data_IF_313366914038
#
_entry.id   IF_313366914038
#
_cell.length_a   1.000
_cell.length_b   1.000
_cell.length_c   1.000
_cell.angle_alpha   90.00
_cell.angle_beta   90.00
_cell.angle_gamma   90.00
#
_symmetry.space_group_name_H-M   'P 1'
#
loop_
_entity.id
_entity.type
_entity.pdbx_description
1 polymer ?
#
# COMPACT_ATOMS: atom_id res chain seq x y z
N UNK A 1 26.95 6.99 15.53
CA UNK A 1 26.10 7.53 15.72
C UNK A 1 24.83 6.63 15.54
N UNK A 2 23.84 5.65 16.19
CA UNK A 2 22.96 4.77 15.44
C UNK A 2 21.63 5.22 14.87
N UNK A 3 21.42 4.67 14.29
CA UNK A 3 20.56 4.85 13.37
C UNK A 3 18.66 4.68 14.01
N UNK A 4 19.22 4.70 15.47
CA UNK A 4 18.30 3.68 16.15
C UNK A 4 17.22 4.89 17.19
N UNK A 5 17.16 6.43 16.77
CA UNK A 5 17.02 7.79 17.17
C UNK A 5 16.30 8.50 16.59
N UNK A 6 16.05 8.53 15.22
CA UNK A 6 15.48 9.76 14.45
C UNK A 6 13.69 9.27 14.56
N UNK A 7 13.52 8.77 14.72
CA UNK A 7 11.77 7.85 14.81
C UNK A 7 11.24 7.80 16.00
N UNK A 8 12.08 7.83 17.28
CA UNK A 8 11.63 7.99 18.89
C UNK A 8 11.94 9.44 18.78
N UNK A 9 12.34 10.15 18.06
CA UNK A 9 12.23 11.89 18.12
C UNK A 9 11.35 12.42 17.93
N UNK A 10 11.06 12.74 19.31
CA UNK A 10 9.68 13.80 19.59
C UNK A 10 9.32 14.69 18.24
N UNK A 11 10.78 15.35 18.26
CA UNK A 11 10.51 16.31 17.28
C UNK A 11 10.22 16.02 15.54
N UNK A 12 10.63 14.46 15.52
CA UNK A 12 10.25 13.96 13.79
C UNK A 12 8.80 13.18 14.28
N UNK A 13 8.56 12.74 15.26
CA UNK A 13 6.87 12.02 15.51
C UNK A 13 5.96 13.82 15.50
N UNK A 14 6.25 14.55 15.80
CA UNK A 14 5.71 15.94 15.81
C UNK A 14 5.23 16.28 14.11
N UNK A 15 6.20 16.37 13.29
CA UNK A 15 6.45 16.40 12.01
C UNK A 15 5.42 15.84 11.57
N UNK A 16 6.02 14.38 11.29
CA UNK A 16 5.07 13.32 11.03
C UNK A 16 3.62 13.54 11.32
N UNK A 17 2.88 14.05 12.38
CA UNK A 17 1.70 14.07 12.70
C UNK A 17 1.17 15.58 12.48
N UNK A 18 1.75 15.76 11.95
CA UNK A 18 1.26 17.45 10.82
C UNK A 18 1.56 17.54 9.65
N UNK A 19 2.11 16.55 8.93
CA UNK A 19 2.28 16.23 7.62
C UNK A 19 1.47 15.33 7.37
N UNK A 20 0.92 14.15 7.69
CA UNK A 20 -0.51 13.46 7.95
C UNK A 20 -1.79 14.74 8.06
N UNK A 21 -1.79 14.94 8.80
CA UNK A 21 -3.23 15.92 9.17
C UNK A 21 -3.14 17.24 7.93
N UNK A 22 -2.30 17.88 7.81
CA UNK A 22 -1.94 18.50 6.28
C UNK A 22 -2.16 17.63 4.95
N UNK A 23 -1.58 16.76 4.64
CA UNK A 23 -2.57 15.54 3.85
C UNK A 23 -3.99 15.56 4.02
N UNK A 24 -4.32 14.97 5.03
CA UNK A 24 -5.88 14.98 5.07
C UNK A 24 -6.91 16.10 5.10
N UNK A 25 -6.06 17.33 5.13
CA UNK A 25 -7.06 18.30 4.87
C UNK A 25 -6.83 18.59 4.06
N UNK A 26 -5.65 18.48 2.87
CA UNK A 26 -5.96 18.87 1.60
C UNK A 26 -6.93 17.96 0.91
N UNK A 27 -7.34 16.53 1.10
CA UNK A 27 -8.12 15.53 0.50
C UNK A 27 -9.55 15.82 1.74
N UNK A 28 -9.90 16.56 2.18
CA UNK A 28 -11.04 16.54 2.99
C UNK A 28 -12.13 16.13 2.51
N UNK A 29 -12.22 16.15 1.38
CA UNK A 29 -13.83 15.23 0.68
C UNK A 29 -13.98 13.78 1.17
N UNK A 30 -12.46 13.37 0.63
CA UNK A 30 -12.54 11.64 0.86
C UNK A 30 -12.68 11.65 2.39
N UNK A 31 -11.66 12.01 3.08
CA UNK A 31 -11.96 12.38 4.48
C UNK A 31 -13.72 12.13 5.17
N UNK A 32 -14.78 13.07 4.57
CA UNK A 32 -15.47 12.81 4.79
C UNK A 32 -16.25 11.16 4.87
N UNK A 33 -15.79 10.57 3.78
CA UNK A 33 -16.07 9.29 3.43
C UNK A 33 -16.04 8.52 4.47
N UNK A 34 -14.82 8.61 4.78
CA UNK A 34 -14.40 7.61 6.18
C UNK A 34 -15.19 7.93 7.59
N UNK A 35 -15.95 9.07 7.68
CA UNK A 35 -16.53 9.25 8.60
C UNK A 35 -17.99 8.53 8.24
N UNK A 36 -18.64 8.95 6.97
CA UNK A 36 -19.94 8.79 6.56
C UNK A 36 -20.29 7.06 5.87
N UNK A 37 -18.87 6.30 6.25
CA UNK A 37 -18.99 4.76 5.92
C UNK A 37 -18.52 4.09 7.63
N UNK A 38 -18.30 4.87 8.88
CA UNK A 38 -18.08 4.67 10.24
C UNK A 38 -16.64 3.97 9.96
N UNK A 39 -15.53 4.60 9.51
CA UNK A 39 -14.15 3.81 9.72
C UNK A 39 -13.61 4.86 10.77
N UNK A 40 -14.14 5.70 11.14
CA UNK A 40 -13.37 6.70 12.55
C UNK A 40 -14.35 6.70 13.65
N UNK A 41 -15.35 6.24 13.46
CA UNK A 41 -16.23 5.66 14.52
C UNK A 41 -16.12 5.55 15.86
N UNK A 42 -15.61 6.01 17.06
CA UNK A 42 -14.86 4.87 18.36
C UNK A 42 -15.81 4.12 18.64
N UNK A 43 -17.22 3.78 18.77
CA UNK A 43 -18.03 3.02 19.26
C UNK A 43 -18.41 1.52 18.24
N UNK A 44 -18.02 2.16 16.90
CA UNK A 44 -18.29 1.19 16.09
C UNK A 44 -17.43 1.07 14.87
N UNK A 45 -15.80 1.38 15.36
CA UNK A 45 -14.56 1.42 14.33
C UNK A 45 -13.66 0.33 15.27
N UNK A 46 -14.16 -0.51 15.87
CA UNK A 46 -13.57 -1.95 16.10
C UNK A 46 -12.66 -2.92 15.62
N UNK A 47 -11.37 -2.19 14.72
CA UNK A 47 -10.88 -3.30 13.38
C UNK A 47 -10.90 -2.78 12.08
N UNK A 48 -11.11 -1.28 11.90
CA UNK A 48 -12.00 -0.42 10.57
C UNK A 48 -11.26 0.99 10.39
N UNK A 49 -10.21 1.09 11.76
CA UNK A 49 -8.91 2.38 11.83
C UNK A 49 -7.82 2.08 10.96
N UNK A 50 -7.29 0.74 11.17
CA UNK A 50 -6.59 0.21 10.17
C UNK A 50 -6.77 0.50 8.66
N UNK A 51 -7.70 0.30 8.17
CA UNK A 51 -8.50 0.65 6.91
C UNK A 51 -8.35 2.15 6.25
N UNK A 52 -8.32 3.32 7.03
CA UNK A 52 -8.32 4.58 6.96
C UNK A 52 -6.82 4.66 7.06
N UNK A 53 -5.95 4.08 7.77
CA UNK A 53 -4.94 4.28 8.23
C UNK A 53 -4.24 3.47 6.78
N UNK A 54 -4.28 2.72 6.27
CA UNK A 54 -4.15 1.43 5.02
C UNK A 54 -4.29 2.89 3.66
N UNK A 55 -5.24 3.49 3.69
CA UNK A 55 -5.67 4.34 2.34
C UNK A 55 -4.83 5.93 3.18
N UNK A 56 -5.12 6.53 3.66
CA UNK A 56 -3.54 7.25 4.20
C UNK A 56 -2.52 6.83 3.45
N UNK A 57 -1.72 6.01 4.22
CA UNK A 57 -0.53 5.96 3.71
C UNK A 57 -0.06 5.43 2.26
N UNK A 58 -1.56 4.85 1.78
CA UNK A 58 -1.61 4.31 -0.09
C UNK A 58 -1.49 5.70 -0.73
N UNK A 59 -2.31 5.79 -0.22
CA UNK A 59 -1.97 7.74 -0.98
C UNK A 59 -1.26 8.82 -0.75
N UNK A 60 -0.66 8.57 0.33
CA UNK A 60 0.90 9.48 0.60
C UNK A 60 2.18 8.56 -0.59
N UNK A 61 2.18 7.26 -0.24
CA UNK A 61 2.81 6.77 -1.48
C UNK A 61 2.62 6.96 -2.88
N UNK A 62 1.30 6.72 -3.16
CA UNK A 62 0.97 6.95 -4.89
C UNK A 62 1.44 8.74 -4.97
N UNK A 63 1.28 9.39 -4.25
CA UNK A 63 1.67 10.80 -4.52
C UNK A 63 3.06 11.23 -4.73
N UNK A 64 4.24 9.94 -3.79
CA UNK A 64 5.26 10.40 -4.19
C UNK A 64 5.86 9.72 -5.09
N UNK A 65 4.90 8.31 -5.52
CA UNK A 65 5.94 7.78 -7.10
C UNK A 65 5.27 8.48 -8.06
N UNK A 66 3.96 8.76 -8.00
CA UNK A 66 3.50 9.81 -9.20
C UNK A 66 4.42 11.25 -9.28
N UNK A 67 4.69 11.66 -8.58
CA UNK A 67 6.00 13.19 -8.13
C UNK A 67 7.19 12.18 -9.15
N UNK A 68 7.78 11.27 -8.56
CA UNK A 68 9.03 10.66 -9.49
C UNK A 68 8.74 9.99 -10.84
N UNK A 69 7.45 9.85 -10.47
CA UNK A 69 7.37 9.55 -12.30
C UNK A 69 7.26 10.36 -12.93
N UNK A 70 7.37 11.89 -12.68
CA UNK A 70 6.78 13.19 -13.06
C UNK A 70 5.55 13.37 -13.82
N UNK A 71 4.41 12.86 -13.22
CA UNK A 71 3.15 12.78 -13.52
C UNK A 71 2.46 14.56 -13.13
N UNK A 72 1.39 14.78 -13.78
CA UNK A 72 0.80 16.07 -13.63
C UNK A 72 0.00 15.99 -12.56
N UNK A 73 0.01 17.45 -11.98
CA UNK A 73 -0.76 17.69 -10.40
C UNK A 73 -1.98 17.24 -10.45
N UNK A 74 -2.88 17.06 -12.18
CA UNK A 74 -4.26 16.53 -11.98
C UNK A 74 -4.18 14.98 -12.18
N UNK A 75 -3.25 14.44 -12.94
CA UNK A 75 -3.01 12.59 -12.74
C UNK A 75 -2.61 12.79 -11.39
N UNK A 76 -2.20 13.37 -10.80
CA UNK A 76 -1.53 13.20 -9.47
C UNK A 76 -2.69 12.99 -8.36
N UNK A 77 -3.38 14.05 -8.20
CA UNK A 77 -5.03 14.24 -7.44
C UNK A 77 -5.61 13.30 -7.84
N UNK A 78 -6.13 12.95 -8.89
CA UNK A 78 -6.95 11.81 -9.49
C UNK A 78 -6.32 10.47 -8.52
N UNK A 79 -4.90 9.91 -8.97
CA UNK A 79 -4.77 8.74 -8.46
C UNK A 79 -4.40 8.40 -6.95
N UNK A 80 -4.41 10.04 -6.00
CA UNK A 80 -4.84 10.00 -4.93
C UNK A 80 -6.05 9.73 -4.41
N UNK A 81 -7.05 10.61 -4.70
CA UNK A 81 -8.55 10.10 -4.52
C UNK A 81 -8.89 8.85 -4.37
N UNK A 82 -8.34 8.18 -5.91
CA UNK A 82 -8.51 6.32 -6.00
C UNK A 82 -8.32 5.78 -4.30
N UNK A 83 -6.67 6.35 -4.36
CA UNK A 83 -5.94 5.37 -3.25
C UNK A 83 -6.92 5.69 -1.88
N UNK A 84 -7.24 7.24 -1.69
CA UNK A 84 -7.87 7.22 -0.61
C UNK A 84 -9.18 6.47 -0.44
N UNK A 85 -9.83 6.30 -1.38
CA UNK A 85 -10.92 5.63 -1.43
C UNK A 85 -11.37 4.17 -1.30
N UNK A 86 -9.84 3.45 -2.38
CA UNK A 86 -10.81 2.05 -2.79
C UNK A 86 -11.08 1.01 -2.00
N UNK A 87 -11.06 1.04 -0.58
CA UNK A 87 -11.54 0.28 0.41
C UNK A 87 -12.05 0.77 1.50
N UNK A 88 -12.94 1.67 0.93
CA UNK A 88 -14.20 2.73 1.66
C UNK A 88 -14.98 1.71 2.16
N UNK A 89 -15.95 0.81 1.06
CA UNK A 89 -16.91 -0.11 1.26
C UNK A 89 -16.61 -1.05 1.65
N UNK A 90 -15.29 -1.53 2.21
CA UNK A 90 -15.34 -2.73 2.60
C UNK A 90 -15.79 -3.70 3.95
N UNK A 91 -16.09 -2.24 4.32
CA UNK A 91 -16.77 -2.81 5.80
C UNK A 91 -18.63 -2.88 4.97
N UNK A 92 -19.14 -2.17 4.54
CA UNK A 92 -20.09 -2.74 4.44
C UNK A 92 -20.41 -4.02 3.04
N UNK A 93 -19.42 -4.17 2.93
CA UNK A 93 -19.39 -5.84 1.69
C UNK A 93 -19.50 -6.66 3.08
N UNK A 94 -18.29 -6.73 4.05
CA UNK A 94 -18.56 -7.64 4.88
C UNK A 94 -19.66 -7.92 5.62
N UNK A 95 -20.09 -6.57 5.97
CA UNK A 95 -21.33 -6.66 6.83
C UNK A 95 -23.00 -7.73 5.99
N UNK A 96 -22.26 -7.21 5.04
CA UNK A 96 -23.78 -8.19 3.88
C UNK A 96 -23.15 -9.14 3.37
N UNK A 97 -22.13 -10.03 3.02
CA UNK A 97 -21.99 -11.17 2.76
C UNK A 97 -21.23 -12.65 3.39
N UNK A 98 -21.49 -13.80 3.74
CA UNK A 98 -21.20 -14.88 4.10
C UNK A 98 -19.77 -14.59 3.03
N UNK A 99 -18.67 -15.93 4.04
CA UNK A 99 -17.50 -15.21 3.58
C UNK A 99 -17.63 -16.13 1.92
N UNK A 100 -18.66 -17.30 1.56
CA UNK A 100 -18.67 -18.28 0.73
C UNK A 100 -19.15 -17.31 -0.31
N UNK A 101 -20.32 -16.16 -0.30
CA UNK A 101 -20.53 -15.16 -1.30
C UNK A 101 -19.31 -14.26 -1.67
N UNK A 102 -18.49 -13.62 -0.43
CA UNK A 102 -17.43 -12.69 -1.18
C UNK A 102 -16.70 -13.64 -1.90
N UNK A 103 -16.27 -14.92 -2.04
CA UNK A 103 -15.16 -15.71 -2.41
C UNK A 103 -16.16 -15.20 -3.95
N UNK A 104 -17.74 -16.17 -4.10
CA UNK A 104 -18.44 -16.41 -5.36
C UNK A 104 -18.60 -14.97 -5.99
N UNK A 105 -18.45 -13.85 -5.52
CA UNK A 105 -18.47 -12.36 -5.93
C UNK A 105 -17.36 -11.66 -6.49
N UNK A 106 -16.02 -12.47 -5.88
CA UNK A 106 -15.00 -11.82 -6.08
C UNK A 106 -13.96 -12.68 -7.66
N UNK A 107 -14.92 -13.92 -7.81
CA UNK A 107 -14.80 -14.75 -9.00
C UNK A 107 -15.37 -14.67 -10.21
N UNK A 108 -16.82 -13.76 -9.81
CA UNK A 108 -17.72 -13.39 -10.96
C UNK A 108 -17.45 -11.96 -11.35
N UNK A 109 -16.96 -11.32 -10.66
CA UNK A 109 -16.33 -10.21 -11.32
C UNK A 109 -16.24 -9.80 -12.41
N UNK A 110 -17.08 -9.21 -13.67
CA UNK A 110 -16.39 -9.17 -14.87
C UNK A 110 -16.20 -7.61 -15.71
N UNK A 111 -16.05 -6.39 -14.25
CA UNK A 111 -15.33 -5.49 -14.32
C UNK A 111 -14.04 -5.59 -14.21
N UNK A 112 -12.96 -4.87 -14.36
CA UNK A 112 -11.75 -5.03 -14.09
C UNK A 112 -11.90 -3.53 -12.71
N UNK A 113 -11.60 -3.94 -11.42
CA UNK A 113 -11.15 -3.16 -10.30
C UNK A 113 -10.40 -2.23 -10.33
N UNK A 114 -10.73 -0.96 -9.93
CA UNK A 114 -9.79 0.14 -10.09
C UNK A 114 -8.76 0.07 -9.26
N UNK A 115 -8.88 -0.94 -8.45
CA UNK A 115 -8.11 -1.50 -7.73
C UNK A 115 -8.12 -2.75 -7.09
N UNK A 116 -7.37 -3.78 -7.54
CA UNK A 116 -8.00 -5.17 -6.77
C UNK A 116 -7.21 -5.99 -5.83
N UNK A 117 -7.81 -6.57 -4.74
CA UNK A 117 -7.51 -7.62 -4.07
C UNK A 117 -6.89 -8.53 -4.85
N UNK A 118 -5.29 -9.06 -4.12
CA UNK A 118 -4.35 -9.42 -4.57
C UNK A 118 -4.17 -10.86 -5.41
N UNK A 119 -5.58 -11.31 -6.31
CA UNK A 119 -5.65 -12.64 -6.95
C UNK A 119 -6.54 -12.21 -8.29
N UNK A 120 -7.40 -10.55 -8.72
CA UNK A 120 -7.48 -10.78 -9.78
C UNK A 120 -6.36 -9.83 -11.05
N UNK A 121 -5.94 -10.66 -12.01
CA UNK A 121 -5.16 -10.33 -13.10
C UNK A 121 -5.69 -9.84 -14.47
N UNK A 122 -6.67 -9.66 -14.28
CA UNK A 122 -7.41 -9.67 -15.82
C UNK A 122 -6.91 -8.50 -16.70
N UNK A 123 -6.24 -8.75 -17.64
CA UNK A 123 -5.83 -7.63 -18.56
C UNK A 123 -4.89 -6.73 -18.22
N UNK A 124 -4.03 -7.44 -17.63
CA UNK A 124 -2.38 -7.49 -17.10
C UNK A 124 -1.83 -6.58 -18.27
N UNK A 125 -1.90 -7.46 -19.49
CA UNK A 125 -0.89 -7.13 -20.74
C UNK A 125 -1.91 -5.36 -21.39
N UNK A 126 -2.59 -5.21 -20.81
CA UNK A 126 -3.31 -3.60 -21.19
C UNK A 126 -3.19 -2.76 -19.69
N UNK A 127 -2.63 -3.29 -18.67
CA UNK A 127 -2.59 -2.67 -17.62
C UNK A 127 -1.92 -1.05 -18.14
N UNK A 128 -2.02 0.24 -17.73
CA UNK A 128 -1.71 1.31 -17.79
C UNK A 128 -0.61 1.57 -16.75
N UNK A 129 0.13 2.25 -16.66
CA UNK A 129 1.20 2.91 -15.37
C UNK A 129 0.51 3.73 -14.46
N UNK A 130 -0.54 4.08 -13.90
CA UNK A 130 -1.75 4.14 -13.46
C UNK A 130 -2.02 3.44 -12.36
N UNK A 131 -2.25 1.83 -13.27
CA UNK A 131 -2.94 0.78 -12.33
C UNK A 131 -1.51 0.01 -12.38
N UNK A 132 -0.26 0.50 -12.39
CA UNK A 132 0.88 -0.29 -11.79
C UNK A 132 1.45 0.51 -10.63
N UNK A 133 0.65 2.15 -10.31
CA UNK A 133 1.35 2.31 -9.45
C UNK A 133 0.43 2.49 -8.09
N UNK A 134 -1.02 2.18 -8.41
CA UNK A 134 -2.18 1.58 -7.45
C UNK A 134 -2.21 0.19 -6.99
N UNK A 135 -1.71 -0.65 -7.73
CA UNK A 135 -1.20 -2.09 -7.65
C UNK A 135 -0.13 -2.32 -6.69
N UNK A 136 1.15 -1.58 -7.11
CA UNK A 136 2.19 -1.66 -6.13
C UNK A 136 1.91 -1.16 -4.61
N UNK A 137 1.58 0.32 -4.49
CA UNK A 137 1.30 0.53 -3.73
C UNK A 137 0.45 0.06 -3.07
N UNK A 138 -0.86 -0.73 -3.61
CA UNK A 138 -1.68 -1.57 -2.18
C UNK A 138 -0.98 -2.60 -1.53
N UNK A 139 -0.52 -3.11 -2.89
CA UNK A 139 0.72 -4.69 -2.45
C UNK A 139 1.60 -3.71 -1.37
N UNK A 140 2.44 -2.85 -1.25
CA UNK A 140 3.35 -2.46 -0.26
C UNK A 140 2.85 -1.82 0.83
N UNK A 141 1.38 -1.74 0.91
CA UNK A 141 1.06 -1.24 2.25
C UNK A 141 0.48 -2.51 2.73
N UNK A 142 0.91 -2.50 4.22
CA UNK A 142 0.14 -3.61 5.26
C UNK A 142 -0.51 -3.00 6.47
N UNK A 143 -1.70 -4.10 7.02
CA UNK A 143 -1.68 -4.00 8.20
C UNK A 143 -0.53 -5.10 9.02
N UNK A 144 0.05 -5.14 10.34
CA UNK A 144 0.99 -5.88 10.69
C UNK A 144 0.20 -7.36 11.69
N UNK A 145 0.47 -8.63 10.47
CA UNK A 145 -0.31 -9.82 10.72
C UNK A 145 -0.48 -10.19 12.47
N UNK A 146 0.43 -10.24 12.94
CA UNK A 146 0.62 -10.84 14.46
C UNK A 146 1.86 -9.55 14.68
N UNK A 147 1.45 -8.80 16.27
CA UNK A 147 3.37 -8.43 16.71
C UNK A 147 3.85 -9.88 17.61
N UNK A 148 4.83 -10.54 16.13
CA UNK A 148 6.64 -10.65 16.40
C UNK A 148 7.43 -10.70 15.58
N UNK A 149 6.85 -10.76 14.11
CA UNK A 149 7.88 -11.17 13.33
C UNK A 149 7.43 -10.34 11.64
N UNK A 150 8.98 -9.72 11.38
CA UNK A 150 9.12 -9.39 10.40
C UNK A 150 8.51 -8.54 9.27
N UNK A 151 8.79 -7.40 9.51
CA UNK A 151 8.08 -5.96 8.30
C UNK A 151 8.56 -4.72 9.20
N UNK A 152 9.59 -3.84 8.90
CA UNK A 152 10.07 -2.63 9.13
C UNK A 152 9.58 -1.54 8.46
N UNK A 153 8.60 -0.80 9.16
CA UNK A 153 8.81 0.84 9.14
C UNK A 153 9.15 1.42 10.44
N UNK A 154 11.05 1.97 10.14
CA UNK A 154 11.24 2.65 10.67
C UNK A 154 11.13 2.34 12.25
N UNK A 155 12.50 2.05 13.01
CA UNK A 155 13.35 2.27 14.06
C UNK A 155 12.19 1.89 15.57
N UNK A 156 11.33 0.56 15.36
CA UNK A 156 11.06 0.05 16.30
C UNK A 156 11.68 -1.30 16.27
N UNK A 157 12.84 -1.24 16.78
CA UNK A 157 13.09 -3.07 16.91
C UNK A 157 12.11 -3.58 18.08
N UNK A 158 11.68 -2.82 18.67
CA UNK A 158 10.46 -3.16 19.46
C UNK A 158 8.90 -3.89 18.87
N UNK A 159 9.35 -5.15 18.04
CA UNK A 159 7.74 -5.20 17.70
C UNK A 159 6.94 -5.24 18.42
N UNK A 160 6.63 -4.87 19.77
CA UNK A 160 5.15 -4.33 20.57
C UNK A 160 4.91 -2.81 20.20
N UNK A 161 5.60 -2.14 19.85
CA UNK A 161 5.52 -0.78 19.32
C UNK A 161 4.88 -0.29 18.52
N UNK A 162 4.93 -1.18 16.96
CA UNK A 162 4.49 -0.53 15.73
C UNK A 162 3.09 0.10 15.48
N UNK A 163 2.75 1.02 14.74
CA UNK A 163 1.69 1.63 14.35
C UNK A 163 1.44 0.19 13.79
N UNK A 164 -0.10 0.23 13.66
CA UNK A 164 -1.33 -0.58 13.12
C UNK A 164 -1.04 -0.88 11.39
N UNK A 165 -0.25 0.09 11.00
CA UNK A 165 -0.12 0.14 9.18
C UNK A 165 1.75 0.22 8.95
N UNK A 166 1.92 -0.10 8.26
CA UNK A 166 3.31 -0.40 7.42
C UNK A 166 3.60 -0.42 5.89
N UNK A 167 4.69 0.80 5.72
CA UNK A 167 5.10 -0.22 4.24
C UNK A 167 5.89 -0.63 4.15
N UNK A 168 5.62 -2.25 3.62
CA UNK A 168 6.36 -3.14 3.79
C UNK A 168 7.06 -3.30 1.87
N UNK A 169 8.38 -3.98 1.56
CA UNK A 169 8.61 -4.46 0.01
C UNK A 169 7.41 -5.44 -0.08
N UNK A 170 6.63 -5.55 -0.91
CA UNK A 170 5.59 -6.17 -1.49
C UNK A 170 5.92 -7.95 -1.26
N UNK A 171 7.13 -8.27 -1.94
CA UNK A 171 8.00 -9.10 -1.96
C UNK A 171 7.77 -9.89 0.11
N UNK A 172 8.24 -9.04 0.83
CA UNK A 172 8.04 -9.28 2.00
C UNK A 172 6.20 -9.78 2.53
N UNK A 173 5.50 -8.97 1.76
CA UNK A 173 4.04 -9.06 2.34
C UNK A 173 3.78 -10.11 1.79
N UNK A 174 3.70 -10.12 0.62
CA UNK A 174 3.51 -11.71 -0.38
C UNK A 174 4.23 -13.29 0.27
N UNK A 175 5.70 -12.98 1.02
CA UNK A 175 5.54 -14.57 1.28
C UNK A 175 5.21 -14.12 2.75
N UNK A 176 4.65 -13.42 3.53
CA UNK A 176 3.68 -13.73 4.98
C UNK A 176 2.09 -13.67 4.67
N UNK A 177 1.85 -13.55 3.56
CA UNK A 177 0.64 -13.75 3.06
C UNK A 177 0.76 -15.19 2.73
N UNK A 178 1.44 -16.15 2.01
CA UNK A 178 1.44 -17.24 1.48
C UNK A 178 1.65 -18.06 2.88
N UNK A 179 2.76 -18.15 3.50
CA UNK A 179 2.98 -18.46 5.06
C UNK A 179 1.45 -18.47 5.88
N UNK A 180 0.76 -17.55 6.05
CA UNK A 180 -0.51 -17.73 6.46
C UNK A 180 -1.45 -18.25 6.11
N UNK A 181 -1.65 -18.53 4.92
CA UNK A 181 -2.44 -18.81 3.57
C UNK A 181 -2.16 -20.79 4.08
N UNK A 182 -0.67 -20.76 3.76
CA UNK A 182 -0.31 -22.21 4.14
C UNK A 182 -0.79 -22.89 5.45
N UNK A 183 -0.87 -22.27 6.42
CA UNK A 183 -1.17 -22.31 7.54
C UNK A 183 -2.80 -22.90 8.14
N UNK A 184 -3.40 -21.72 7.08
CA UNK A 184 -4.92 -22.37 6.72
C UNK A 184 -5.04 -23.52 5.67
N UNK A 185 -4.55 -24.05 4.85
CA UNK A 185 -4.43 -25.58 4.29
C UNK A 185 -4.39 -24.85 2.66
N UNK A 186 -4.44 -23.32 2.04
CA UNK A 186 -4.12 -23.35 0.72
C UNK A 186 -3.06 -22.53 0.28
N UNK A 187 -2.57 -23.53 -0.82
CA UNK A 187 -1.55 -23.65 -1.99
C UNK A 187 -1.24 -22.76 -2.67
N UNK A 188 -2.42 -21.38 -2.80
CA UNK A 188 -2.81 -21.08 -4.45
C UNK A 188 -3.44 -22.17 -5.72
N UNK A 189 -3.85 -21.52 -6.32
CA UNK A 189 -4.33 -22.11 -7.31
C UNK A 189 -3.92 -22.65 -8.62
N UNK A 190 -3.81 -23.99 -9.13
CA UNK A 190 -3.08 -23.99 -10.60
C UNK A 190 -3.58 -22.85 -11.36
N UNK A 191 -2.67 -22.65 -12.48
CA UNK A 191 -2.92 -21.58 -12.85
C UNK A 191 -2.10 -21.76 -14.46
N UNK A 192 -2.37 -22.86 -15.40
CA UNK A 192 -1.28 -23.42 -16.51
C UNK A 192 -0.11 -24.12 -15.52
N UNK A 193 0.81 -23.85 -15.87
CA UNK A 193 2.34 -24.48 -15.66
C UNK A 193 2.31 -24.07 -13.99
N UNK A 194 1.98 -22.82 -13.67
CA UNK A 194 2.40 -22.25 -12.11
C UNK A 194 0.75 -22.21 -11.26
N UNK A 195 1.21 -21.58 -10.56
CA UNK A 195 0.22 -21.16 -9.10
C UNK A 195 -0.22 -19.92 -9.27
N UNK A 196 -1.44 -19.35 -8.82
CA UNK A 196 -1.64 -17.76 -8.70
C UNK A 196 -0.86 -17.12 -7.74
N UNK A 197 -0.42 -17.77 -6.63
CA UNK A 197 0.89 -17.08 -6.01
C UNK A 197 2.19 -16.42 -6.51
N UNK A 198 2.26 -17.79 -7.85
CA UNK A 198 3.82 -16.98 -8.80
C UNK A 198 3.01 -16.13 -9.64
N UNK A 199 2.13 -16.47 -10.27
CA UNK A 199 1.78 -15.57 -11.03
C UNK A 199 1.82 -13.98 -10.52
N UNK A 200 1.26 -13.74 -9.84
CA UNK A 200 1.19 -12.72 -8.52
C UNK A 200 2.53 -11.95 -8.47
N UNK A 201 3.96 -12.92 -7.79
CA UNK A 201 5.23 -12.57 -7.96
C UNK A 201 5.25 -12.15 -9.19
N UNK A 202 5.14 -12.49 -10.53
CA UNK A 202 5.38 -12.25 -11.71
C UNK A 202 5.50 -10.82 -11.71
N UNK A 203 3.98 -10.46 -11.58
CA UNK A 203 3.00 -9.39 -11.85
C UNK A 203 4.01 -8.23 -11.59
N UNK A 204 4.06 -8.41 -10.21
CA UNK A 204 4.73 -7.67 -8.79
C UNK A 204 6.45 -7.07 -9.35
N UNK A 205 6.61 -8.61 -9.65
CA UNK A 205 8.17 -8.06 -10.38
C UNK A 205 8.33 -6.96 -11.42
N UNK A 206 7.43 -7.52 -12.43
CA UNK A 206 7.13 -6.45 -13.27
C UNK A 206 6.91 -5.25 -12.96
N UNK A 207 5.89 -4.86 -12.48
CA UNK A 207 5.57 -3.95 -12.19
C UNK A 207 6.35 -2.90 -11.17
N UNK A 208 7.04 -3.73 -10.38
CA UNK A 208 8.42 -2.90 -9.41
C UNK A 208 9.53 -2.81 -10.66
N UNK A 209 9.87 -3.77 -11.80
CA UNK A 209 10.86 -3.04 -12.41
C UNK A 209 10.23 -2.18 -13.16
N UNK A 210 9.39 -1.92 -14.25
CA UNK A 210 9.43 -0.97 -14.73
C UNK A 210 8.93 0.20 -13.82
N UNK A 211 8.57 0.29 -12.69
CA UNK A 211 8.21 1.52 -12.17
C UNK A 211 9.38 2.08 -11.44
N UNK A 212 10.81 1.64 -11.06
CA UNK A 212 11.83 1.62 -10.83
C UNK A 212 12.56 2.03 -11.91
N UNK A 213 12.67 1.34 -13.07
CA UNK A 213 13.45 2.18 -14.32
C UNK A 213 12.80 3.16 -15.23
N UNK A 214 11.99 3.82 -15.17
CA UNK A 214 10.86 4.89 -15.42
C UNK A 214 11.15 6.06 -14.10
N UNK A 215 12.09 5.50 -13.21
CA UNK A 215 11.66 6.50 -11.56
C UNK A 215 13.15 7.03 -12.31
N UNK A 216 14.16 6.04 -13.05
CA UNK A 216 15.75 6.20 -12.63
C UNK A 216 16.08 6.97 -14.05
N UNK A 217 15.12 6.53 -15.51
CA UNK A 217 15.20 7.39 -16.23
C UNK A 217 14.52 8.83 -16.46
N UNK A 218 14.10 9.33 -14.84
CA UNK A 218 13.27 10.69 -15.09
C UNK A 218 14.60 11.35 -13.74
N UNK A 219 15.33 10.78 -12.97
CA UNK A 219 16.08 11.23 -11.88
C UNK A 219 17.13 10.26 -12.13
N UNK A 220 18.05 10.46 -12.75
CA UNK A 220 19.30 9.51 -13.03
C UNK A 220 20.52 9.92 -11.80
N UNK A 221 19.86 11.15 -11.22
CA UNK A 221 20.69 11.14 -10.27
C UNK A 221 20.70 10.22 -8.98
N UNK A 222 19.53 9.82 -8.62
CA UNK A 222 19.33 8.71 -7.64
C UNK A 222 19.62 7.31 -7.98
N UNK A 223 20.35 7.01 -9.16
CA UNK A 223 20.92 6.21 -9.58
C UNK A 223 22.44 5.89 -9.31
N UNK A 224 22.96 7.04 -8.34
CA UNK A 224 23.91 6.64 -7.48
C UNK A 224 23.99 5.90 -6.07
N UNK A 225 22.58 6.17 -5.42
CA UNK A 225 21.98 5.46 -4.18
C UNK A 225 21.03 4.66 -4.09
N UNK A 226 20.39 4.39 -5.52
CA UNK A 226 19.52 2.88 -5.92
C UNK A 226 19.70 2.27 -7.39
N UNK A 227 20.41 1.02 -7.05
CA UNK A 227 20.90 0.31 -8.18
C UNK A 227 20.27 -0.98 -8.91
N UNK A 228 18.96 -1.13 -7.64
CA UNK A 228 18.24 -2.43 -7.98
C UNK A 228 16.59 -2.04 -8.05
N UNK A 229 15.68 -2.48 -8.74
CA UNK A 229 14.34 -2.82 -8.66
C UNK A 229 13.75 -3.12 -7.18
N UNK A 230 14.38 -3.71 -6.34
CA UNK A 230 14.01 -4.37 -5.20
C UNK A 230 14.09 -3.41 -4.34
N UNK A 231 15.36 -2.32 -4.49
CA UNK A 231 15.19 -0.92 -3.34
C UNK A 231 13.91 -0.08 -3.69
N UNK A 232 12.98 0.19 -4.41
CA UNK A 232 12.06 1.26 -5.05
C UNK A 232 11.02 1.22 -3.86
N UNK A 233 10.45 0.37 -3.08
CA UNK A 233 10.62 0.47 -1.79
C UNK A 233 11.37 1.44 -0.79
N UNK A 234 12.78 1.29 -0.55
CA UNK A 234 13.12 1.90 0.11
C UNK A 234 13.45 3.50 -0.04
N UNK A 235 13.43 3.82 -1.64
CA UNK A 235 13.43 4.92 -2.68
C UNK A 235 12.17 5.85 -2.02
N UNK A 236 11.30 4.90 -2.34
CA UNK A 236 9.61 5.32 -1.78
C UNK A 236 9.85 6.68 -0.28
N UNK A 237 10.01 5.19 0.21
CA UNK A 237 9.98 5.66 2.00
C UNK A 237 11.21 6.75 2.33
N UNK A 238 12.51 6.71 1.84
CA UNK A 238 13.09 8.01 1.83
C UNK A 238 12.40 9.43 1.51
N UNK A 239 11.52 9.55 0.37
CA UNK A 239 11.16 10.37 -0.12
C UNK A 239 10.17 10.99 0.68
N UNK A 240 9.64 9.67 1.23
CA UNK A 240 8.29 10.57 2.29
C UNK A 240 8.97 10.79 3.29
N UNK A 241 10.38 10.26 3.84
CA UNK A 241 10.78 10.71 4.72
C UNK A 241 11.56 12.16 4.93
N UNK A 242 12.00 12.89 3.82
CA UNK A 242 12.32 13.88 3.34
C UNK A 242 10.90 14.67 3.47
N UNK A 243 9.96 14.59 2.97
CA UNK A 243 9.13 15.04 2.67
C UNK A 243 8.26 16.02 4.47
N UNK A 244 8.44 14.66 5.03
CA UNK A 244 7.94 15.10 6.67
C UNK A 244 9.20 16.00 7.31
N UNK A 245 10.36 15.50 6.88
CA UNK A 245 11.21 16.03 7.59
C UNK A 245 11.06 18.06 7.02
N UNK A 246 10.64 18.02 5.70
CA UNK A 246 10.45 19.48 5.38
C UNK A 246 9.29 20.12 6.03
N UNK A 247 8.23 19.50 6.29
CA UNK A 247 6.84 19.89 6.67
C UNK A 247 6.82 20.55 8.17
#
# INVERSE_FOLDING_TARGET
MGTETIHQDPQFQRKKTAYFQDFMLRHLSQARMYKENGLLVEEGSRGWRNVARHQLLSAVMTETLSELLGRSPEEIDWLINISLIHDVDKRRQQEKVSKEAVITHELNREEKPLVATGSNFTGFDTWELSEFILRYVDSSVGENPKQDTAGVWFGARDSRHLPDVVILPWRQRIEMFKQSKAEEGEKGRPFYDMTTWEKLEEIMKTIESNLFSLILDKNPDLAESYTSSSQLTELVEDRIHEKILNS
#
